data_IF_338034435613
#
_entry.id   IF_338034435613
#
_cell.length_a   1.000
_cell.length_b   1.000
_cell.length_c   1.000
_cell.angle_alpha   90.00
_cell.angle_beta   90.00
_cell.angle_gamma   90.00
#
_symmetry.space_group_name_H-M   'P 1'
#
loop_
_entity.id
_entity.type
_entity.pdbx_description
1 polymer ?
#
# COMPACT_ATOMS: atom_id res chain seq x y z
N UNK A 1 18.60 -6.61 11.36
CA UNK A 1 17.37 -6.28 10.33
C UNK A 1 17.41 -5.21 9.58
N UNK A 2 17.70 -4.31 9.23
CA UNK A 2 17.86 -3.06 8.15
C UNK A 2 19.22 -3.50 7.29
N UNK A 3 19.83 -3.97 7.86
CA UNK A 3 20.90 -4.85 6.24
C UNK A 3 19.62 -6.27 5.84
N UNK A 4 18.81 -6.71 6.32
CA UNK A 4 18.03 -7.98 5.62
C UNK A 4 17.05 -6.91 5.01
N UNK A 5 16.37 -6.31 5.29
CA UNK A 5 15.60 -5.53 4.10
C UNK A 5 16.25 -4.82 3.04
N UNK A 6 17.15 -4.61 3.30
CA UNK A 6 18.32 -3.58 2.02
C UNK A 6 18.28 -4.81 0.76
N UNK A 7 18.83 -5.63 1.67
CA UNK A 7 19.23 -6.67 0.74
C UNK A 7 18.03 -7.36 -0.18
N UNK A 8 16.90 -7.98 0.88
CA UNK A 8 16.05 -8.35 0.37
C UNK A 8 15.26 -7.25 -1.08
N UNK A 9 15.14 -6.50 -0.62
CA UNK A 9 15.11 -5.09 -1.42
C UNK A 9 15.80 -5.32 -3.08
N UNK A 10 17.22 -5.45 -2.82
CA UNK A 10 17.81 -5.47 -3.91
C UNK A 10 17.69 -6.54 -4.72
N UNK A 11 17.49 -7.54 -4.15
CA UNK A 11 17.13 -9.15 -4.54
C UNK A 11 15.88 -9.07 -5.62
N UNK A 12 14.87 -8.60 -5.14
CA UNK A 12 13.56 -8.16 -5.57
C UNK A 12 13.62 -6.87 -6.91
N UNK A 13 14.41 -6.10 -7.07
CA UNK A 13 14.75 -5.36 -7.68
C UNK A 13 15.36 -6.01 -9.55
N UNK A 14 16.04 -7.06 -8.75
CA UNK A 14 17.06 -7.55 -10.13
C UNK A 14 15.91 -8.77 -10.65
N UNK A 15 14.95 -9.69 -9.90
CA UNK A 15 14.45 -10.56 -9.93
C UNK A 15 12.83 -9.77 -11.39
N UNK A 16 12.88 -8.68 -11.01
CA UNK A 16 12.08 -7.54 -11.44
C UNK A 16 12.91 -7.40 -13.09
N UNK A 17 14.08 -7.11 -13.01
CA UNK A 17 14.58 -6.71 -14.59
C UNK A 17 14.79 -7.80 -14.98
N UNK A 18 14.95 -9.21 -14.43
CA UNK A 18 14.98 -10.76 -15.10
C UNK A 18 13.82 -11.20 -15.08
N UNK A 19 12.78 -10.54 -15.62
CA UNK A 19 11.41 -10.82 -16.01
C UNK A 19 11.01 -12.14 -14.54
N UNK A 20 11.26 -12.44 -13.62
CA UNK A 20 10.87 -13.14 -12.99
C UNK A 20 9.63 -13.35 -11.70
N UNK A 21 8.53 -12.85 -12.45
CA UNK A 21 7.54 -12.12 -11.83
C UNK A 21 7.00 -13.53 -10.48
N UNK A 22 6.90 -14.80 -10.81
CA UNK A 22 6.86 -15.55 -10.12
C UNK A 22 7.70 -15.71 -8.42
N UNK A 23 9.26 -15.44 -8.64
CA UNK A 23 9.76 -15.27 -7.93
C UNK A 23 10.12 -14.49 -7.10
N UNK A 24 9.48 -13.22 -7.35
CA UNK A 24 8.88 -11.87 -6.64
C UNK A 24 7.92 -12.28 -5.86
N UNK A 25 7.08 -12.97 -5.50
CA UNK A 25 5.82 -13.62 -4.63
C UNK A 25 6.46 -13.32 -3.34
N UNK A 26 7.18 -13.93 -3.31
CA UNK A 26 7.79 -13.60 -1.36
C UNK A 26 8.28 -12.36 -1.12
N UNK A 27 8.67 -12.14 -2.00
CA UNK A 27 9.07 -9.95 -1.71
C UNK A 27 8.32 -9.40 -1.68
N UNK A 28 6.50 -9.81 -2.37
CA UNK A 28 5.92 -8.36 -2.49
C UNK A 28 5.69 -7.79 -1.30
N UNK A 29 5.58 -8.35 0.26
CA UNK A 29 5.22 -7.86 1.27
C UNK A 29 6.17 -7.09 1.55
N UNK A 30 7.75 -7.42 1.53
CA UNK A 30 8.40 -5.64 1.82
C UNK A 30 8.35 -4.63 0.97
N UNK A 31 7.50 -4.82 -0.45
CA UNK A 31 7.72 -4.22 -1.56
C UNK A 31 6.01 -3.50 -1.44
N UNK A 32 5.40 -3.43 -0.47
CA UNK A 32 4.11 -3.25 -0.80
C UNK A 32 3.57 -2.07 -0.63
N UNK A 33 4.48 -1.28 0.15
CA UNK A 33 4.45 0.56 0.10
C UNK A 33 4.78 0.60 -1.09
N UNK A 34 5.96 0.20 -2.03
CA UNK A 34 6.71 0.71 -3.28
C UNK A 34 5.56 0.68 -4.08
N UNK A 35 5.28 -0.49 -4.09
CA UNK A 35 3.99 -0.92 -5.34
C UNK A 35 2.77 0.07 -5.07
N UNK A 36 2.47 0.60 -4.04
CA UNK A 36 1.41 1.10 -3.54
C UNK A 36 1.66 2.47 -4.20
N UNK A 37 2.45 3.09 -3.83
CA UNK A 37 3.30 4.62 -4.01
C UNK A 37 3.43 5.09 -5.68
N UNK A 38 4.14 3.44 -6.47
CA UNK A 38 4.28 3.88 -8.09
C UNK A 38 3.12 3.63 -8.64
N UNK A 39 2.04 2.60 -8.39
CA UNK A 39 0.07 2.78 -8.15
C UNK A 39 -0.20 4.31 -7.96
N UNK A 40 -0.07 4.91 -7.03
CA UNK A 40 -0.47 6.28 -7.11
C UNK A 40 0.42 6.90 -8.10
N UNK A 41 1.21 7.11 -8.21
CA UNK A 41 2.08 7.90 -9.25
C UNK A 41 1.82 8.08 -10.19
N UNK A 42 1.51 6.54 -11.10
CA UNK A 42 1.49 6.32 -12.47
C UNK A 42 0.21 6.29 -12.73
N UNK A 43 -1.08 5.67 -11.67
CA UNK A 43 -1.87 5.33 -12.14
C UNK A 43 -3.22 6.47 -11.23
N UNK A 44 -2.87 7.36 -10.69
CA UNK A 44 -3.52 7.80 -9.34
C UNK A 44 -4.60 7.15 -8.80
N UNK A 45 -4.25 5.86 -8.60
CA UNK A 45 -5.45 4.46 -7.95
C UNK A 45 -5.89 5.01 -6.50
N UNK A 46 -5.52 6.18 -6.01
CA UNK A 46 -6.45 6.41 -4.87
C UNK A 46 -7.66 7.70 -5.77
N UNK A 47 -7.04 8.70 -5.94
CA UNK A 47 -8.06 9.07 -6.86
C UNK A 47 -9.52 8.30 -7.71
N UNK A 48 -8.53 7.08 -8.68
CA UNK A 48 -9.62 6.64 -9.03
C UNK A 48 -10.22 5.34 -8.11
N UNK A 49 -10.11 5.47 -7.18
CA UNK A 49 -11.20 4.88 -5.93
C UNK A 49 -12.21 6.12 -5.48
N UNK A 50 -11.33 7.20 -5.04
CA UNK A 50 -12.34 8.44 -5.15
C UNK A 50 -13.44 8.25 -5.97
N UNK A 51 -13.47 8.72 -7.25
CA UNK A 51 -14.55 8.28 -8.28
C UNK A 51 -15.12 7.79 -8.38
N UNK A 52 -14.84 6.70 -8.16
CA UNK A 52 -16.20 5.31 -8.57
C UNK A 52 -16.54 4.47 -6.79
N UNK A 53 -15.99 5.55 -5.99
CA UNK A 53 -16.55 4.89 -4.71
C UNK A 53 -16.50 6.21 -3.56
N UNK A 54 -17.56 7.34 -4.04
CA UNK A 54 -17.31 8.72 -3.49
C UNK A 54 -18.13 8.20 -2.11
N UNK A 55 -17.49 9.09 -1.71
CA UNK A 55 -17.43 9.06 0.00
C UNK A 55 -18.64 9.84 0.36
N UNK A 56 -19.96 8.84 0.86
CA UNK A 56 -20.85 9.35 1.47
C UNK A 56 -21.04 9.22 2.84
N UNK A 57 -20.13 8.93 3.67
CA UNK A 57 -20.26 8.87 5.23
C UNK A 57 -20.50 9.93 5.24
N UNK A 58 -21.99 10.18 6.44
CA UNK A 58 -22.68 11.30 7.12
C UNK A 58 -21.39 11.58 8.18
N UNK A 59 -21.07 10.78 8.91
CA UNK A 59 -20.41 10.78 9.95
C UNK A 59 -19.19 10.96 9.70
N UNK A 60 -18.12 12.17 10.10
CA UNK A 60 -17.02 12.21 10.32
C UNK A 60 -15.45 11.09 10.52
N UNK A 61 -16.67 10.09 11.42
CA UNK A 61 -15.56 9.28 12.34
C UNK A 61 -15.42 7.86 10.87
N UNK A 62 -16.17 7.80 9.89
CA UNK A 62 -16.56 6.36 9.48
C UNK A 62 -15.35 6.81 8.38
N UNK A 63 -14.25 5.49 7.99
CA UNK A 63 -13.11 5.77 7.07
C UNK A 63 -13.37 6.11 5.67
N UNK A 64 -12.95 6.56 5.12
CA UNK A 64 -13.48 7.07 3.50
C UNK A 64 -13.59 5.49 2.67
N UNK A 65 -13.60 5.50 1.62
CA UNK A 65 -14.03 4.15 0.74
C UNK A 65 -12.56 3.89 0.21
N UNK A 66 -11.78 4.95 -0.65
CA UNK A 66 -10.81 5.33 -0.96
C UNK A 66 -9.42 4.71 -0.09
N UNK A 67 -9.87 5.32 1.62
CA UNK A 67 -8.66 4.89 2.53
C UNK A 67 -8.73 3.46 3.17
N UNK A 68 -9.69 2.71 3.30
CA UNK A 68 -10.27 1.69 3.35
C UNK A 68 -9.55 0.77 2.11
N UNK A 69 -9.79 0.86 0.89
CA UNK A 69 -9.32 0.22 -0.02
C UNK A 69 -7.67 0.41 -0.22
N UNK A 70 -7.28 0.98 0.03
CA UNK A 70 -5.84 1.69 -0.05
C UNK A 70 -5.49 0.93 1.16
N UNK A 71 -5.57 0.98 2.00
CA UNK A 71 -4.83 0.26 3.14
C UNK A 71 -4.97 -1.39 3.36
N UNK A 72 -6.38 -1.53 3.03
CA UNK A 72 -6.43 -3.02 2.85
C UNK A 72 -6.25 -3.85 1.59
N UNK A 73 -5.65 -2.81 0.80
CA UNK A 73 -4.60 -3.59 -0.47
C UNK A 73 -3.54 -3.46 0.02
N UNK A 74 -2.81 -2.96 0.37
CA UNK A 74 -1.40 -2.96 1.10
C UNK A 74 -1.42 -3.86 2.41
N UNK A 75 -2.24 -3.56 3.17
CA UNK A 75 -2.72 -4.96 4.48
C UNK A 75 -2.21 -6.00 3.33
N UNK A 76 -3.47 -6.58 2.42
CA UNK A 76 -3.25 -7.59 1.80
C UNK A 76 -1.70 -8.12 1.20
N UNK A 77 -1.44 -7.01 0.38
CA UNK A 77 0.05 -7.54 -0.12
C UNK A 77 1.10 -8.08 1.03
N UNK A 78 1.30 -7.10 1.63
CA UNK A 78 1.84 -7.31 2.89
C UNK A 78 1.42 -9.07 4.28
N UNK A 79 0.63 -9.50 3.80
CA UNK A 79 -0.44 -10.56 4.25
C UNK A 79 -0.81 -10.24 5.39
N UNK A 80 -1.06 -9.60 5.57
CA UNK A 80 -1.62 -9.35 7.07
C UNK A 80 -3.11 -10.02 7.36
N UNK A 81 -3.28 -10.84 7.99
CA UNK A 81 -4.18 -11.80 8.41
C UNK A 81 -5.73 -10.98 9.27
N UNK A 82 -5.09 -9.68 9.90
CA UNK A 82 -6.56 -9.30 10.64
C UNK A 82 -6.96 -7.77 9.73
N UNK A 83 -8.01 -7.15 9.87
CA UNK A 83 -8.76 -6.31 9.72
C UNK A 83 -8.21 -4.84 10.57
N UNK A 84 -8.24 -5.29 12.00
CA UNK A 84 -7.59 -4.68 12.70
C UNK A 84 -5.99 -4.44 12.68
N UNK A 85 -4.90 -4.65 11.75
CA UNK A 85 -4.05 -4.47 11.22
C UNK A 85 -4.14 -3.28 10.03
N UNK A 86 -5.08 -2.75 9.02
CA UNK A 86 -5.39 -1.87 8.59
C UNK A 86 -4.70 -0.66 8.62
N UNK A 87 -4.81 -0.07 9.84
CA UNK A 87 -4.59 1.55 10.15
C UNK A 87 -3.20 1.48 10.19
N UNK A 88 -2.18 0.89 10.30
CA UNK A 88 -0.86 0.23 10.62
C UNK A 88 -0.90 -0.42 9.15
N UNK A 89 -1.14 -0.41 7.99
CA UNK A 89 -0.89 -1.30 6.80
C UNK A 89 -0.03 -0.34 6.15
N UNK A 90 0.75 1.23 6.04
CA UNK A 90 1.91 1.76 5.69
C UNK A 90 2.32 2.74 6.62
N UNK A 91 2.95 2.83 6.71
CA UNK A 91 3.95 3.88 7.47
C UNK A 91 4.16 4.78 6.92
N UNK A 92 4.19 4.92 5.21
CA UNK A 92 5.10 5.77 3.81
C UNK A 92 4.23 7.20 4.09
N UNK A 93 5.37 8.47 4.41
CA UNK A 93 4.75 9.58 4.04
C UNK A 93 3.86 10.20 3.66
N UNK A 94 4.15 9.46 2.00
CA UNK A 94 3.74 9.86 0.62
C UNK A 94 2.26 9.74 0.87
N UNK A 95 1.89 8.05 1.29
CA UNK A 95 0.82 7.45 0.88
C UNK A 95 0.06 7.85 2.30
N UNK A 96 0.88 8.36 3.15
CA UNK A 96 -0.13 9.21 4.83
C UNK A 96 -0.78 10.63 3.93
N UNK A 97 -0.02 11.02 3.60
CA UNK A 97 -0.33 12.59 2.84
C UNK A 97 -1.67 12.35 2.14
N UNK A 98 -1.57 11.42 0.85
CA UNK A 98 -2.59 11.12 0.17
C UNK A 98 -3.60 10.70 0.44
N UNK A 99 -4.00 10.14 1.42
CA UNK A 99 -4.95 9.67 2.18
C UNK A 99 -5.63 10.49 3.12
N UNK A 100 -4.66 11.58 3.33
CA UNK A 100 -5.41 12.35 4.16
C UNK A 100 -5.21 11.99 5.48
N UNK A 101 -4.24 10.92 5.98
CA UNK A 101 -4.06 10.12 7.01
C UNK A 101 -3.42 10.75 8.10
N UNK A 102 -3.39 12.08 7.84
CA UNK A 102 -2.84 13.10 9.25
C UNK A 102 -3.30 12.86 10.12
N UNK A 103 -2.29 12.22 11.29
CA UNK A 103 -2.24 12.05 12.52
C UNK A 103 -2.95 13.16 13.73
N UNK A 104 -3.96 13.22 13.99
CA UNK A 104 -4.75 13.81 14.89
C UNK A 104 -4.49 13.29 16.21
#
# INVERSE_FOLDING_TARGET
MYMLVKKDKEKALQLLKDGKIIDLLPYVPQLADEIAVNAEKQHKFISAFDDSFPNHNAHHDAMPPSVFLTLGTIARLKNFQSMASFPLATTNPFLLECLNFAVR
#
